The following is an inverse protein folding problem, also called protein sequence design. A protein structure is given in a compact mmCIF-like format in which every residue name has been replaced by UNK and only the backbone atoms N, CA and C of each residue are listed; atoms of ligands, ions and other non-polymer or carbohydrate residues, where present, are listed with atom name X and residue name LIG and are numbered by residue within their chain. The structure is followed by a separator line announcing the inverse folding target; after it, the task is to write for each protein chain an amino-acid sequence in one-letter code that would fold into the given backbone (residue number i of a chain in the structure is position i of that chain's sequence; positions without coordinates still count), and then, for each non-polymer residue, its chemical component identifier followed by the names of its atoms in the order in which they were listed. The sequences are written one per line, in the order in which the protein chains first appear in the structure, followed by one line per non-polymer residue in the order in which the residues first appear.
data_IF_373321286465
#
_entry.id   IF_373321286465
#
_cell.length_a   1.000
_cell.length_b   1.000
_cell.length_c   1.000
_cell.angle_alpha   90.00
_cell.angle_beta   90.00
_cell.angle_gamma   90.00
#
_symmetry.space_group_name_H-M   'P 1'
#
loop_
_entity.id
_entity.type
_entity.pdbx_description
1 polymer ?
#
# COMPACT_ATOMS: atom_id res chain seq x y z
N UNK A 1 32.71 -10.64 -22.28
CA UNK A 1 31.20 -10.20 -22.84
C UNK A 1 30.83 -8.75 -23.59
N UNK A 2 31.06 -8.32 -24.54
CA UNK A 2 30.75 -6.71 -25.27
C UNK A 2 30.00 -6.39 -23.77
N UNK A 3 29.98 -5.07 -24.32
CA UNK A 3 29.00 -4.21 -23.44
C UNK A 3 27.47 -3.65 -24.02
N UNK A 4 27.36 -4.06 -25.09
CA UNK A 4 26.47 -4.38 -25.80
C UNK A 4 24.86 -5.68 -25.27
N UNK A 5 25.71 -6.75 -24.99
CA UNK A 5 25.58 -7.81 -24.15
C UNK A 5 25.05 -7.83 -23.04
N UNK A 6 26.22 -7.09 -22.00
CA UNK A 6 25.65 -6.60 -21.06
C UNK A 6 24.39 -5.45 -20.78
N UNK A 7 24.22 -4.67 -21.49
CA UNK A 7 23.11 -3.45 -22.05
C UNK A 7 22.26 -4.67 -22.05
N UNK A 8 21.70 -5.62 -23.03
CA UNK A 8 20.65 -6.04 -23.45
C UNK A 8 20.07 -7.35 -22.06
N UNK A 9 21.01 -8.08 -21.21
CA UNK A 9 20.31 -8.29 -19.79
C UNK A 9 20.13 -7.39 -19.09
N UNK A 10 20.74 -6.32 -18.86
CA UNK A 10 20.27 -5.49 -18.04
C UNK A 10 18.69 -4.83 -18.48
N UNK A 11 18.74 -4.82 -20.03
CA UNK A 11 17.10 -4.31 -20.50
C UNK A 11 16.10 -5.04 -20.35
N UNK A 12 16.44 -6.76 -20.37
CA UNK A 12 15.84 -7.17 -20.35
C UNK A 12 15.05 -7.82 -19.02
N UNK A 13 16.02 -7.67 -17.78
CA UNK A 13 15.24 -7.94 -16.54
C UNK A 13 14.42 -6.59 -15.99
N UNK A 14 14.92 -5.20 -17.07
CA UNK A 14 13.86 -4.11 -16.62
C UNK A 14 12.56 -4.42 -16.73
N UNK A 15 12.41 -4.58 -17.92
CA UNK A 15 11.31 -5.26 -19.01
C UNK A 15 10.68 -6.05 -17.92
N UNK A 16 11.60 -7.64 -17.60
CA UNK A 16 11.05 -8.59 -16.86
C UNK A 16 10.64 -8.16 -15.15
N UNK A 17 10.83 -7.03 -14.60
CA UNK A 17 10.48 -6.35 -13.23
C UNK A 17 9.24 -5.75 -13.73
N UNK A 18 9.23 -4.75 -14.75
CA UNK A 18 8.26 -3.87 -15.02
C UNK A 18 6.91 -4.63 -15.37
N UNK A 19 7.10 -5.60 -16.35
CA UNK A 19 6.21 -6.78 -16.65
C UNK A 19 5.15 -7.05 -15.24
N UNK A 20 6.16 -7.59 -14.42
CA UNK A 20 5.42 -8.61 -13.32
C UNK A 20 4.71 -7.76 -12.72
N UNK A 21 5.56 -6.77 -12.44
CA UNK A 21 4.98 -5.10 -11.12
C UNK A 21 3.51 -5.06 -11.88
N UNK A 22 3.75 -4.25 -13.22
CA UNK A 22 2.47 -4.12 -14.03
C UNK A 22 1.50 -5.82 -14.16
N UNK A 23 1.54 -6.55 -14.32
CA UNK A 23 0.62 -7.22 -14.20
C UNK A 23 0.14 -8.28 -13.34
N UNK A 24 0.74 -8.07 -11.87
CA UNK A 24 -0.03 -7.81 -10.51
C UNK A 24 -0.69 -6.66 -10.35
N UNK A 25 -0.40 -5.76 -10.70
CA UNK A 25 -1.43 -4.44 -10.47
C UNK A 25 -2.77 -4.66 -11.13
N UNK A 26 -2.52 -4.99 -12.58
CA UNK A 26 -3.61 -5.17 -13.46
C UNK A 26 -4.48 -6.80 -12.84
N UNK A 27 -3.77 -7.90 -12.58
CA UNK A 27 -4.85 -8.90 -11.69
C UNK A 27 -5.46 -8.39 -10.28
N UNK A 28 -5.09 -7.54 -9.76
CA UNK A 28 -5.36 -6.98 -8.15
C UNK A 28 -6.64 -5.89 -8.68
N UNK A 29 -6.33 -4.93 -9.66
CA UNK A 29 -7.17 -3.86 -9.71
C UNK A 29 -8.13 -4.82 -10.86
N UNK A 30 -8.16 -5.82 -11.01
CA UNK A 30 -9.51 -6.67 -11.86
C UNK A 30 -10.20 -7.38 -10.21
N UNK A 31 -9.65 -7.99 -9.37
CA UNK A 31 -10.03 -8.57 -8.42
C UNK A 31 -10.66 -7.32 -7.13
N UNK A 32 -10.04 -6.06 -7.50
CA UNK A 32 -11.01 -5.09 -6.86
C UNK A 32 -12.14 -4.64 -7.81
N UNK A 33 -12.54 -4.94 -8.52
CA UNK A 33 -13.50 -4.28 -9.16
C UNK A 33 -13.14 -3.27 -9.67
N UNK A 34 -12.21 -2.26 -9.91
CA UNK A 34 -11.85 -1.18 -10.35
C UNK A 34 -11.28 -1.59 -12.50
N UNK A 35 -11.81 -0.67 -12.93
CA UNK A 35 -11.97 -0.92 -14.89
C UNK A 35 -11.01 -1.15 -15.28
N UNK A 36 -10.42 -2.38 -15.88
CA UNK A 36 -9.21 -2.42 -16.24
C UNK A 36 -9.51 -2.93 -17.84
N UNK A 37 -8.54 -2.59 -18.68
CA UNK A 37 -8.73 -3.23 -20.22
C UNK A 37 -8.51 -4.17 -20.05
N UNK A 38 -9.15 -5.66 -20.92
CA UNK A 38 -8.34 -6.67 -21.23
C UNK A 38 -7.09 -6.81 -22.15
N UNK A 39 -7.32 -5.56 -23.10
CA UNK A 39 -5.89 -5.62 -23.78
C UNK A 39 -5.13 -5.16 -23.09
N UNK A 40 -4.85 -4.22 -21.73
CA UNK A 40 -3.70 -3.95 -21.05
C UNK A 40 -3.13 -5.31 -20.33
N UNK A 41 -3.76 -5.81 -19.50
CA UNK A 41 -3.75 -7.00 -19.80
C UNK A 41 -2.76 -7.68 -20.26
N UNK A 42 -3.57 -8.62 -21.52
CA UNK A 42 -2.71 -9.50 -22.57
C UNK A 42 -1.46 -8.39 -23.15
N UNK A 43 -0.93 -7.39 -22.66
CA UNK A 43 0.04 -7.02 -23.17
C UNK A 43 0.98 -7.32 -22.07
N UNK A 44 0.31 -7.22 -21.02
CA UNK A 44 1.21 -7.41 -19.56
C UNK A 44 2.02 -8.82 -19.67
N UNK A 45 1.08 -9.81 -19.70
CA UNK A 45 1.08 -11.02 -19.96
C UNK A 45 2.46 -11.56 -21.04
N UNK A 46 2.19 -11.11 -22.01
CA UNK A 46 2.80 -11.30 -23.61
C UNK A 46 4.32 -10.00 -22.86
N UNK A 47 4.54 -9.36 -22.50
CA UNK A 47 5.74 -8.77 -22.11
C UNK A 47 6.68 -9.45 -21.03
N UNK A 48 5.92 -10.10 -20.12
CA UNK A 48 6.30 -11.00 -19.13
C UNK A 48 7.40 -12.14 -19.79
N UNK A 49 6.06 -13.10 -20.70
CA UNK A 49 6.63 -14.03 -21.13
C UNK A 49 7.55 -13.69 -21.84
N UNK A 50 7.75 -12.97 -23.12
CA UNK A 50 8.77 -12.15 -23.69
C UNK A 50 9.88 -12.17 -22.86
N UNK A 51 9.72 -11.11 -21.60
CA UNK A 51 11.02 -11.27 -21.04
C UNK A 51 11.93 -12.43 -20.89
N UNK A 52 11.28 -13.46 -20.45
CA UNK A 52 11.16 -14.70 -19.97
C UNK A 52 12.01 -15.70 -21.22
N UNK A 53 11.29 -15.49 -22.28
CA UNK A 53 12.00 -15.60 -23.70
C UNK A 53 13.55 -15.10 -24.01
N UNK A 54 13.32 -14.21 -23.41
CA UNK A 54 14.58 -13.26 -24.26
C UNK A 54 15.60 -13.71 -23.18
N UNK A 55 15.32 -14.16 -21.88
CA UNK A 55 16.69 -14.45 -21.15
C UNK A 55 17.46 -15.57 -21.90
N UNK A 56 16.36 -16.60 -21.64
CA UNK A 56 16.41 -17.92 -21.94
C UNK A 56 17.84 -17.86 -22.99
N UNK A 57 16.59 -17.38 -24.69
CA UNK A 57 17.54 -17.10 -25.68
C UNK A 57 18.96 -16.55 -25.85
N UNK A 58 18.99 -15.79 -24.63
CA UNK A 58 20.24 -14.52 -24.68
C UNK A 58 21.02 -15.21 -23.63
N UNK A 59 20.84 -16.15 -23.10
CA UNK A 59 22.00 -16.87 -22.04
C UNK A 59 22.28 -18.24 -23.13
N UNK A 60 21.33 -19.00 -23.91
CA UNK A 60 21.42 -20.05 -24.95
C UNK A 60 22.82 -19.62 -25.93
N UNK A 61 22.73 -18.46 -26.54
CA UNK A 61 23.05 -18.00 -27.42
C UNK A 61 24.73 -17.66 -26.82
N UNK A 62 25.04 -17.44 -25.69
CA UNK A 62 25.98 -16.51 -25.37
C UNK A 62 27.21 -17.82 -25.13
N UNK A 63 27.84 -18.02 -25.63
CA UNK A 63 28.74 -18.64 -26.19
C UNK A 63 30.37 -18.93 -25.55
N UNK A 64 30.63 -17.66 -24.88
CA UNK A 64 31.47 -16.93 -24.52
C UNK A 64 31.32 -17.20 -22.73
N UNK A 65 30.34 -17.86 -22.48
CA UNK A 65 30.27 -17.58 -20.97
C UNK A 65 29.92 -18.75 -20.41
N UNK A 66 30.69 -19.26 -19.11
CA UNK A 66 30.70 -20.25 -18.54
C UNK A 66 29.52 -20.72 -18.17
N UNK A 67 29.17 -21.95 -17.64
CA UNK A 67 27.93 -22.82 -17.44
C UNK A 67 27.29 -22.45 -16.09
N UNK A 68 28.31 -22.36 -15.37
CA UNK A 68 27.83 -21.70 -13.90
C UNK A 68 27.45 -19.96 -14.24
N UNK A 69 27.86 -19.31 -14.80
CA UNK A 69 27.47 -17.71 -14.92
C UNK A 69 26.30 -17.66 -15.59
N UNK A 70 25.84 -18.37 -16.85
CA UNK A 70 24.53 -18.75 -17.15
C UNK A 70 23.21 -18.98 -15.94
N UNK A 71 23.70 -20.12 -15.49
CA UNK A 71 23.12 -19.99 -14.22
C UNK A 71 23.05 -18.96 -13.08
N UNK A 72 24.00 -18.24 -12.95
CA UNK A 72 23.83 -17.03 -12.20
C UNK A 72 22.63 -16.07 -12.64
N UNK A 73 23.13 -15.95 -13.67
CA UNK A 73 22.07 -14.81 -14.87
C UNK A 73 20.79 -15.43 -14.68
N UNK A 74 20.18 -16.72 -14.47
CA UNK A 74 19.14 -16.98 -14.98
C UNK A 74 18.98 -16.60 -13.13
N UNK A 75 19.52 -17.41 -12.15
CA UNK A 75 18.69 -17.63 -10.87
C UNK A 75 18.82 -15.77 -10.36
N UNK A 76 19.90 -15.10 -10.42
CA UNK A 76 18.98 -13.48 -10.43
C UNK A 76 18.30 -12.90 -11.01
N UNK A 77 17.93 -13.40 -12.43
CA UNK A 77 16.55 -12.75 -12.58
C UNK A 77 15.37 -13.39 -11.98
N UNK A 78 15.50 -14.78 -11.68
CA UNK A 78 14.10 -15.26 -11.10
C UNK A 78 13.73 -14.84 -9.75
N UNK A 79 15.06 -14.48 -8.69
CA UNK A 79 14.67 -13.81 -7.39
C UNK A 79 14.65 -12.09 -7.59
N UNK A 80 15.02 -11.53 -8.61
CA UNK A 80 14.34 -10.52 -8.94
C UNK A 80 13.43 -10.04 -9.17
N UNK A 81 12.34 -11.42 -10.12
CA UNK A 81 11.08 -11.04 -10.59
C UNK A 81 10.25 -11.46 -9.23
N UNK A 82 10.81 -12.37 -8.16
CA UNK A 82 10.09 -12.90 -7.03
C UNK A 82 10.64 -11.52 -5.98
N UNK A 83 11.55 -10.77 -5.75
CA UNK A 83 11.75 -9.34 -4.71
C UNK A 83 10.95 -8.60 -4.98
N UNK A 84 10.61 -8.59 -6.43
CA UNK A 84 9.62 -6.96 -7.20
C UNK A 84 8.72 -7.36 -6.61
N UNK A 85 8.03 -8.28 -7.02
CA UNK A 85 6.18 -9.31 -6.51
C UNK A 85 6.53 -9.03 -4.89
N UNK A 86 7.26 -9.60 -4.07
CA UNK A 86 6.92 -9.60 -3.17
C UNK A 86 7.12 -7.81 -2.28
N UNK A 87 8.03 -7.19 -2.66
CA UNK A 87 7.85 -5.94 -2.26
C UNK A 87 6.67 -5.24 -2.87
N UNK A 88 6.20 -5.38 -4.19
CA UNK A 88 4.91 -4.68 -4.29
C UNK A 88 3.91 -5.03 -3.55
N UNK A 89 3.88 -6.43 -3.01
CA UNK A 89 2.71 -6.36 -2.18
C UNK A 89 2.56 -6.15 -0.73
N UNK A 90 4.24 -5.94 -0.09
CA UNK A 90 4.44 -5.58 1.46
C UNK A 90 4.10 -3.98 1.37
N UNK A 91 4.58 -3.36 0.59
CA UNK A 91 4.37 -1.79 0.24
C UNK A 91 3.06 -1.58 0.08
N UNK A 92 2.16 -2.14 -0.79
CA UNK A 92 0.65 -2.36 -0.89
C UNK A 92 0.44 -2.11 0.58
N UNK A 93 0.34 -4.02 1.03
CA UNK A 93 -0.21 -3.97 2.31
C UNK A 93 -0.14 -3.17 3.28
N UNK A 94 1.36 -2.39 3.60
CA UNK A 94 1.66 -1.10 4.36
C UNK A 94 0.61 0.17 4.24
N UNK A 95 0.22 0.55 2.77
CA UNK A 95 -0.63 1.68 2.58
C UNK A 95 -1.88 1.35 3.05
N UNK A 96 -2.74 -0.03 2.62
CA UNK A 96 -3.60 -0.49 3.69
C UNK A 96 -3.70 -0.29 4.82
N UNK A 97 -2.90 -0.68 5.30
CA UNK A 97 -3.15 -0.72 6.86
C UNK A 97 -2.84 0.54 7.39
N UNK A 98 -2.00 1.50 7.13
CA UNK A 98 -1.93 2.68 7.23
C UNK A 98 -3.76 3.64 6.28
N UNK A 99 -4.40 3.77 5.77
CA UNK A 99 -5.43 4.02 5.15
C UNK A 99 -6.68 3.72 6.19
N UNK A 100 -6.52 2.18 6.78
CA UNK A 100 -7.32 1.66 8.04
C UNK A 100 -7.50 2.30 9.04
N UNK A 101 -5.87 2.65 9.88
CA UNK A 101 -5.57 3.34 10.75
C UNK A 101 -5.65 4.50 10.54
N UNK A 102 -5.92 5.69 9.90
CA UNK A 102 -6.08 7.01 9.72
C UNK A 102 -6.73 7.95 10.40
N UNK A 103 -8.51 6.96 11.29
CA UNK A 103 -9.35 8.64 11.50
C UNK A 103 -9.09 7.40 13.48
N UNK A 104 -8.72 6.53 13.44
CA UNK A 104 -8.60 6.23 15.24
C UNK A 104 -8.12 8.02 16.17
N UNK A 105 -7.44 8.60 15.63
CA UNK A 105 -6.53 9.40 16.10
C UNK A 105 -7.10 10.67 16.10
N UNK A 106 -7.71 10.76 14.97
CA UNK A 106 -8.99 12.35 15.00
C UNK A 106 -9.81 12.52 15.51
N UNK A 107 -10.78 11.73 16.17
CA UNK A 107 -12.27 11.24 16.64
C UNK A 107 -11.26 11.51 18.65
N UNK A 108 -10.57 11.51 18.62
CA UNK A 108 -10.04 11.04 20.49
C UNK A 108 -10.01 12.50 20.73
N UNK A 109 -9.80 13.25 19.70
CA UNK A 109 -9.44 14.83 19.76
C UNK A 109 -10.37 15.96 19.67
N UNK A 110 -11.70 14.96 19.28
CA UNK A 110 -13.28 16.07 18.77
C UNK A 110 -13.96 16.13 20.27
N UNK A 111 -13.88 14.37 21.04
CA UNK A 111 -14.98 14.78 22.14
C UNK A 111 -13.73 15.17 23.26
N UNK A 112 -12.51 14.99 23.18
CA UNK A 112 -11.46 15.79 24.73
C UNK A 112 -12.00 17.55 24.16
N UNK A 113 -12.13 17.97 22.93
CA UNK A 113 -12.41 19.23 22.34
C UNK A 113 -13.73 20.05 23.22
N UNK A 114 -14.55 18.71 22.91
CA UNK A 114 -16.17 19.37 23.84
C UNK A 114 -15.98 19.33 25.59
N UNK A 115 -15.32 18.70 25.67
CA UNK A 115 -15.33 18.39 27.35
C UNK A 115 -14.53 19.46 27.95
N UNK A 116 -13.34 20.23 27.17
CA UNK A 116 -12.78 21.61 27.65
C UNK A 116 -13.75 22.82 27.60
N UNK A 117 -14.74 22.66 26.91
CA UNK A 117 -15.57 24.56 26.54
C UNK A 117 -17.14 24.28 27.16
N UNK A 118 -17.27 23.56 28.19
CA UNK A 118 -18.19 23.80 29.14
C UNK A 118 -18.12 24.45 29.98
N UNK A 119 -18.78 25.69 29.64
CA UNK A 119 -18.45 27.03 30.12
C UNK A 119 -19.07 26.63 31.81
N UNK A 120 -18.19 26.72 32.99
CA UNK A 120 -18.66 26.56 34.10
C UNK A 120 -20.26 26.68 34.28
N UNK A 121 -20.94 25.61 34.56
CA UNK A 121 -22.32 25.92 35.46
C UNK A 121 -22.14 26.48 36.59
N UNK A 122 -23.17 27.78 36.31
CA UNK A 122 -22.90 28.61 37.89
C UNK A 122 -23.61 28.07 38.81
N UNK A 123 -22.76 27.88 39.70
CA UNK A 123 -22.48 27.19 40.95
C UNK A 123 -23.77 27.95 42.10
N UNK A 124 -24.95 27.47 42.13
CA UNK A 124 -26.02 27.97 42.64
C UNK A 124 -25.99 27.68 44.18
N UNK A 125 -24.43 27.84 44.33
CA UNK A 125 -24.02 27.76 46.23
C UNK A 125 -24.24 28.46 46.95
N UNK A 126 -25.03 29.67 46.57
CA UNK A 126 -25.16 31.00 47.23
C UNK A 126 -26.82 30.83 48.21
N UNK A 127 -27.74 30.02 48.10
CA UNK A 127 -28.49 29.74 48.49
C UNK A 127 -28.60 28.85 49.68
N UNK A 128 -28.58 29.82 51.08
CA UNK A 128 -28.56 28.99 52.44
C UNK A 128 -29.71 27.81 52.22
N UNK A 129 -29.90 26.96 52.96
CA UNK A 129 -30.70 25.87 52.53
C UNK A 129 -32.28 26.11 53.27
N UNK A 130 -31.97 27.32 54.40
CA UNK A 130 -33.09 28.08 54.85
C UNK A 130 -33.87 29.10 53.88
N UNK A 131 -33.26 29.83 52.96
CA UNK A 131 -34.02 30.14 52.18
C UNK A 131 -34.73 29.71 50.78
N UNK A 132 -34.11 28.64 50.63
CA UNK A 132 -34.75 27.61 49.47
C UNK A 132 -35.98 26.85 49.96
N UNK A 133 -35.86 26.54 51.44
CA UNK A 133 -37.10 26.13 52.34
C UNK A 133 -38.24 27.10 52.33
N UNK A 134 -38.13 28.33 52.54
CA UNK A 134 -38.93 29.83 52.64
C UNK A 134 -39.36 30.08 51.48
N UNK A 135 -38.81 29.83 50.35
CA UNK A 135 -39.87 30.56 49.01
C UNK A 135 -40.38 29.28 48.83
N UNK A 136 -40.37 27.64 49.29
CA UNK A 136 -41.14 26.96 49.31
C UNK A 136 -42.22 26.87 49.64
N UNK A 137 -42.55 27.71 51.11
CA UNK A 137 -43.82 27.46 52.08
C UNK A 137 -44.34 28.99 51.37
N UNK A 138 -43.68 29.98 51.06
CA UNK A 138 -44.56 31.22 50.62
C UNK A 138 -45.36 31.15 49.68
N UNK A 139 -45.30 30.53 48.85
CA UNK A 139 -45.59 29.99 47.47
C UNK A 139 -46.97 28.98 47.45
N UNK A 140 -47.10 28.97 48.55
CA UNK A 140 -48.68 28.12 48.73
C UNK A 140 -49.92 28.97 49.20
N UNK A 141 -50.16 29.99 48.58
CA UNK A 141 -51.56 30.74 48.95
C UNK A 141 -51.89 31.04 47.33
#
# INVERSE_FOLDING_TARGET
MLLNEKGYYIAVLALGLYSAISLQKTLRDRSEGIPTTNMYYLISWVALGLSIALIAIGLMNAGSLSLSEKGFYMMAFTMSLFAAVTIQKNTRDEAQIRTLTAPTITASNEDSAKIVHQKPRESDAGKSLFGAVKSRMEGSD
#
